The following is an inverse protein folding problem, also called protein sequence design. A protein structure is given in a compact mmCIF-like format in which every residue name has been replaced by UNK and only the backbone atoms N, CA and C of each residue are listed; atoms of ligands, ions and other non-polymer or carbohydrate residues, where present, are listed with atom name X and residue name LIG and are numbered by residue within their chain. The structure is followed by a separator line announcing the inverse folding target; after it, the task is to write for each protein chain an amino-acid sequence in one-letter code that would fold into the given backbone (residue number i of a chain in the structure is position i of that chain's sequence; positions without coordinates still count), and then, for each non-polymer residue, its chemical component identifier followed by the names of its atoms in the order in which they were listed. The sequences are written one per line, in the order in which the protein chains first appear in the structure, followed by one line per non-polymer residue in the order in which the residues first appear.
data_IF_709020250812
#
_entry.id   IF_709020250812
#
_cell.length_a   1.000
_cell.length_b   1.000
_cell.length_c   1.000
_cell.angle_alpha   90.00
_cell.angle_beta   90.00
_cell.angle_gamma   90.00
#
_symmetry.space_group_name_H-M   'P 1'
#
loop_
_entity.id
_entity.type
_entity.pdbx_description
1 polymer ?
#
# COMPACT_ATOMS: atom_id res chain seq x y z
N UNK A 1 18.57 -8.55 -25.92
CA UNK A 1 17.55 -7.90 -25.06
C UNK A 1 16.48 -8.49 -24.50
N UNK A 2 16.27 -9.63 -24.86
CA UNK A 2 14.92 -10.36 -24.42
C UNK A 2 15.71 -10.92 -23.13
N UNK A 3 16.71 -11.29 -22.59
CA UNK A 3 16.84 -11.72 -20.93
C UNK A 3 16.38 -10.18 -20.36
N UNK A 4 17.11 -9.18 -20.97
CA UNK A 4 17.10 -8.05 -20.34
C UNK A 4 15.56 -7.13 -19.69
N UNK A 5 14.84 -7.20 -20.15
CA UNK A 5 13.28 -7.58 -20.31
C UNK A 5 12.70 -8.12 -19.84
N UNK A 6 12.86 -9.62 -19.83
CA UNK A 6 12.25 -10.91 -18.49
C UNK A 6 12.56 -10.16 -17.57
N UNK A 7 13.84 -9.95 -17.08
CA UNK A 7 14.72 -9.50 -15.66
C UNK A 7 13.69 -8.15 -15.15
N UNK A 8 13.52 -7.41 -16.15
CA UNK A 8 12.87 -5.95 -15.76
C UNK A 8 10.97 -6.20 -15.13
N UNK A 9 10.60 -6.96 -16.20
CA UNK A 9 8.88 -7.37 -16.11
C UNK A 9 8.98 -8.53 -14.55
N UNK A 10 9.98 -9.15 -14.35
CA UNK A 10 9.96 -9.93 -13.11
C UNK A 10 10.47 -9.36 -11.85
N UNK A 11 10.99 -8.10 -11.97
CA UNK A 11 11.11 -7.10 -11.32
C UNK A 11 9.56 -6.47 -10.57
N UNK A 12 8.73 -6.10 -11.69
CA UNK A 12 7.74 -4.74 -11.29
C UNK A 12 6.74 -5.66 -11.68
N UNK A 13 6.36 -7.25 -11.69
CA UNK A 13 5.49 -7.88 -11.93
C UNK A 13 4.58 -7.94 -10.93
N UNK A 14 4.41 -7.34 -9.51
CA UNK A 14 3.41 -7.20 -8.99
C UNK A 14 2.87 -5.91 -9.32
N UNK A 15 3.62 -4.27 -9.49
CA UNK A 15 2.85 -3.18 -9.90
C UNK A 15 2.14 -3.27 -11.16
N UNK A 16 2.95 -4.34 -11.96
CA UNK A 16 1.53 -4.37 -13.06
C UNK A 16 0.65 -5.18 -12.91
N UNK A 17 0.45 -6.52 -11.81
CA UNK A 17 -0.53 -7.01 -11.57
C UNK A 17 -1.73 -6.20 -10.75
N UNK A 18 -0.75 -5.15 -9.88
CA UNK A 18 -1.74 -4.25 -9.12
C UNK A 18 -1.97 -3.39 -10.22
N UNK A 19 -1.81 -2.86 -11.21
CA UNK A 19 -2.46 -1.86 -12.12
C UNK A 19 -3.28 -2.42 -12.75
N UNK A 20 -3.34 -3.84 -13.18
CA UNK A 20 -4.71 -4.65 -13.83
C UNK A 20 -5.64 -4.52 -12.78
N UNK A 21 -5.35 -5.26 -11.60
CA UNK A 21 -6.11 -5.08 -10.65
C UNK A 21 -6.98 -3.78 -10.14
N UNK A 22 -6.48 -3.28 -9.99
CA UNK A 22 -6.78 -1.57 -10.46
C UNK A 22 -7.72 -1.22 -10.77
N UNK A 23 -7.52 -1.53 -12.36
CA UNK A 23 -8.22 -0.99 -13.68
C UNK A 23 -9.33 -2.06 -13.68
N UNK A 24 -9.15 -2.79 -13.55
CA UNK A 24 -10.81 -3.96 -13.75
C UNK A 24 -11.46 -3.40 -12.03
N UNK A 25 -10.98 -3.10 -11.16
CA UNK A 25 -12.06 -2.66 -10.00
C UNK A 25 -12.32 -1.40 -10.79
N UNK A 26 -11.54 -0.39 -10.78
CA UNK A 26 -12.49 1.12 -11.26
C UNK A 26 -13.34 0.63 -12.92
N UNK A 27 -12.55 -0.35 -13.69
CA UNK A 27 -13.79 -0.74 -14.56
C UNK A 27 -15.31 -1.31 -14.26
N UNK A 28 -14.91 -2.24 -12.82
CA UNK A 28 -16.41 -2.44 -12.96
C UNK A 28 -17.51 -1.58 -11.98
N UNK A 29 -16.77 -0.22 -11.56
CA UNK A 29 -17.66 0.46 -11.13
C UNK A 29 -18.02 1.24 -11.98
N UNK A 30 -17.38 1.94 -13.08
CA UNK A 30 -17.21 2.48 -14.23
C UNK A 30 -18.64 2.19 -14.94
N UNK A 31 -18.18 0.93 -15.05
CA UNK A 31 -19.25 0.30 -16.40
C UNK A 31 -20.73 0.03 -16.09
N UNK A 32 -21.24 0.63 -14.75
CA UNK A 32 -22.52 0.53 -14.24
C UNK A 32 -23.14 2.10 -15.30
N UNK A 33 -22.88 2.17 -16.34
CA UNK A 33 -23.25 3.72 -17.51
C UNK A 33 -23.94 2.77 -18.36
N UNK A 34 -25.19 2.59 -18.61
CA UNK A 34 -26.02 2.24 -19.23
C UNK A 34 -25.54 2.38 -20.85
N UNK A 35 -24.90 0.93 -21.10
CA UNK A 35 -24.32 0.87 -22.84
C UNK A 35 -24.58 1.82 -23.91
N UNK A 36 -25.52 3.42 -24.28
CA UNK A 36 -25.80 4.08 -24.56
C UNK A 36 -25.08 5.58 -24.67
N UNK A 37 -24.41 6.12 -23.40
CA UNK A 37 -23.89 7.16 -23.28
C UNK A 37 -23.01 8.21 -22.77
N UNK A 38 -21.99 6.81 -21.99
CA UNK A 38 -21.07 7.63 -21.81
C UNK A 38 -19.33 7.32 -22.11
N UNK A 39 -19.25 7.16 -23.30
CA UNK A 39 -18.07 7.60 -24.08
C UNK A 39 -17.40 8.94 -23.74
N UNK A 40 -18.23 9.76 -23.36
CA UNK A 40 -17.74 11.41 -23.18
C UNK A 40 -17.36 11.89 -22.20
N UNK A 41 -17.28 10.96 -20.96
CA UNK A 41 -16.90 11.80 -19.53
C UNK A 41 -15.93 11.00 -19.37
N UNK A 42 -15.26 9.97 -19.97
CA UNK A 42 -14.13 8.72 -19.25
C UNK A 42 -12.71 10.13 -19.37
N UNK A 43 -12.76 11.05 -20.27
CA UNK A 43 -11.20 12.16 -20.14
C UNK A 43 -11.00 12.83 -18.98
N UNK A 44 -12.33 13.08 -18.40
CA UNK A 44 -12.54 14.26 -16.97
C UNK A 44 -12.07 13.62 -15.77
N UNK A 45 -12.17 12.43 -15.59
CA UNK A 45 -12.34 11.75 -14.21
C UNK A 45 -11.23 12.09 -13.05
N UNK A 46 -9.54 12.15 -13.76
CA UNK A 46 -8.39 12.25 -13.28
C UNK A 46 -8.67 13.32 -11.72
N UNK A 47 -9.57 14.24 -11.59
CA UNK A 47 -9.27 15.75 -11.03
C UNK A 47 -10.55 15.19 -9.93
N UNK A 48 -12.01 14.88 -10.13
CA UNK A 48 -12.77 14.79 -9.64
C UNK A 48 -13.02 13.26 -8.68
N UNK A 49 -11.84 12.35 -8.74
CA UNK A 49 -11.59 11.27 -8.37
C UNK A 49 -12.01 11.34 -6.44
N UNK A 50 -11.16 12.08 -6.05
CA UNK A 50 -11.05 12.49 -4.78
C UNK A 50 -12.15 12.66 -3.77
N UNK A 51 -13.07 13.82 -4.65
CA UNK A 51 -14.43 14.60 -4.09
C UNK A 51 -15.44 13.12 -3.82
N UNK A 52 -15.66 12.74 -5.19
CA UNK A 52 -16.38 11.93 -5.63
C UNK A 52 -16.45 10.24 -4.63
N UNK A 53 -14.97 9.91 -4.45
CA UNK A 53 -14.35 8.87 -3.88
C UNK A 53 -15.45 8.90 -1.97
N UNK A 54 -14.89 10.32 -1.64
CA UNK A 54 -15.89 10.21 -0.57
C UNK A 54 -17.16 10.47 -0.32
N UNK A 55 -17.73 11.22 -1.45
CA UNK A 55 -19.28 11.07 -1.40
C UNK A 55 -19.84 9.60 -2.03
N UNK A 56 -19.48 8.92 -1.88
CA UNK A 56 -19.70 7.16 -2.79
C UNK A 56 -20.08 6.42 -1.47
N UNK A 57 -18.56 6.85 -0.84
CA UNK A 57 -18.64 6.16 0.74
C UNK A 57 -19.79 6.49 1.78
N UNK A 58 -19.52 8.00 1.65
CA UNK A 58 -20.53 8.93 2.77
C UNK A 58 -22.29 7.98 1.78
N UNK A 59 -22.75 8.26 1.13
CA UNK A 59 -23.81 7.68 0.56
C UNK A 59 -24.62 6.26 0.48
N UNK A 60 -23.30 5.27 0.48
CA UNK A 60 -23.72 4.54 1.09
C UNK A 60 -23.91 3.25 2.16
N UNK A 61 -23.36 4.61 3.26
CA UNK A 61 -23.42 4.51 4.21
C UNK A 61 -25.05 4.72 4.71
N UNK A 62 -25.37 5.99 4.23
CA UNK A 62 -26.89 6.10 5.08
C UNK A 62 -28.13 6.43 3.94
N UNK A 63 -28.10 5.65 2.39
CA UNK A 63 -28.62 5.28 2.20
C UNK A 63 -28.90 3.50 2.11
N UNK A 64 -30.10 2.82 2.62
CA UNK A 64 -30.44 1.89 2.85
C UNK A 64 -29.99 0.78 1.69
N UNK A 65 -29.65 -0.62 1.82
CA UNK A 65 -29.87 -1.46 0.99
C UNK A 65 -30.52 -2.20 -0.38
N UNK A 66 -31.13 -1.07 -0.82
CA UNK A 66 -31.93 -1.34 -2.11
C UNK A 66 -31.11 -1.26 -3.49
N UNK A 67 -30.70 -1.90 -3.72
CA UNK A 67 -29.63 -2.72 -5.11
C UNK A 67 -28.65 -2.14 -5.01
N UNK A 68 -27.57 -2.40 -4.59
CA UNK A 68 -26.46 -2.53 -4.60
C UNK A 68 -26.06 -3.40 -5.90
N UNK A 69 -25.90 -2.74 -7.19
CA UNK A 69 -25.27 -3.74 -7.90
C UNK A 69 -24.39 -4.70 -7.71
N UNK A 70 -24.60 -6.14 -8.27
CA UNK A 70 -23.59 -6.78 -7.76
C UNK A 70 -22.26 -6.40 -8.55
N UNK A 71 -22.22 -5.89 -9.54
CA UNK A 71 -20.82 -5.36 -10.18
C UNK A 71 -20.49 -4.31 -9.34
N UNK A 72 -21.03 -3.26 -8.54
CA UNK A 72 -20.15 -2.00 -7.88
C UNK A 72 -19.84 -2.87 -6.27
N UNK A 73 -20.39 -3.96 -6.22
CA UNK A 73 -19.92 -4.56 -4.92
C UNK A 73 -18.39 -5.09 -5.72
N UNK A 74 -18.33 -6.46 -6.60
CA UNK A 74 -17.28 -6.64 -7.09
C UNK A 74 -16.01 -5.67 -6.94
N UNK A 75 -16.34 -4.68 -7.71
CA UNK A 75 -15.79 -3.42 -7.91
C UNK A 75 -14.71 -3.02 -6.50
N UNK A 76 -15.48 -2.24 -5.70
CA UNK A 76 -15.00 -2.26 -4.46
C UNK A 76 -14.11 -3.15 -3.86
N UNK A 77 -14.86 -5.06 -3.62
CA UNK A 77 -14.19 -5.48 -2.83
C UNK A 77 -12.78 -5.69 -3.79
N UNK A 78 -12.67 -5.41 -4.93
CA UNK A 78 -11.39 -5.73 -6.17
C UNK A 78 -10.13 -4.44 -5.41
N UNK A 79 -10.74 -3.55 -5.34
CA UNK A 79 -10.13 -2.05 -4.62
C UNK A 79 -9.51 -2.43 -3.27
N UNK A 80 -10.28 -2.83 -2.49
CA UNK A 80 -10.23 -3.03 -0.87
C UNK A 80 -8.90 -4.09 -1.44
N UNK A 81 -8.94 -5.40 -1.87
CA UNK A 81 -7.71 -6.22 -2.05
C UNK A 81 -6.28 -5.51 -2.42
N UNK A 82 -6.30 -4.43 -3.94
CA UNK A 82 -5.25 -3.70 -3.80
C UNK A 82 -4.63 -3.27 -3.02
N UNK A 83 -5.67 -2.35 -2.22
CA UNK A 83 -4.90 -1.86 -1.09
C UNK A 83 -4.43 -2.48 0.37
N UNK A 84 -5.18 -4.08 0.42
CA UNK A 84 -3.91 -4.51 1.09
C UNK A 84 -3.02 -5.25 0.23
N UNK A 85 -2.69 -5.57 -0.48
CA UNK A 85 -2.16 -6.15 -1.25
C UNK A 85 -0.64 -5.72 -1.04
N UNK A 86 -1.21 -3.42 -1.58
CA UNK A 86 -0.12 -2.58 -1.32
C UNK A 86 0.71 -2.54 0.35
N UNK A 87 -0.62 -2.40 0.82
CA UNK A 87 -0.30 -2.33 2.30
C UNK A 87 0.96 -3.31 2.58
N UNK A 88 0.65 -4.95 2.28
CA UNK A 88 1.34 -6.03 2.45
C UNK A 88 2.88 -5.72 2.01
N UNK A 89 2.85 -5.44 0.59
CA UNK A 89 3.98 -5.01 -0.23
C UNK A 89 5.03 -3.90 0.41
N UNK A 90 3.96 -2.70 0.95
CA UNK A 90 5.00 -1.76 1.84
C UNK A 90 5.39 -2.27 3.04
N UNK A 91 4.65 -2.96 3.85
CA UNK A 91 5.25 -3.79 5.13
C UNK A 91 6.79 -4.75 4.82
N UNK A 92 6.43 -5.71 3.78
CA UNK A 92 7.58 -6.56 3.53
C UNK A 92 8.86 -5.66 3.13
N UNK A 93 8.94 -4.51 2.53
CA UNK A 93 9.90 -4.07 1.71
C UNK A 93 10.33 -3.66 3.20
N UNK A 94 9.39 -2.89 3.84
CA UNK A 94 9.67 -2.34 5.46
C UNK A 94 11.05 -3.62 6.32
N UNK A 95 10.18 -4.48 6.08
CA UNK A 95 10.89 -5.61 7.05
C UNK A 95 12.27 -5.67 6.24
N UNK A 96 12.73 -6.13 5.15
CA UNK A 96 13.75 -6.51 4.29
C UNK A 96 14.53 -5.41 4.06
N UNK A 97 14.62 -3.96 4.53
CA UNK A 97 15.66 -3.13 4.43
C UNK A 97 16.06 -2.52 5.54
N UNK A 98 15.37 -3.07 6.88
CA UNK A 98 15.73 -2.61 8.08
C UNK A 98 16.12 -4.09 9.02
N UNK A 99 17.45 -4.45 8.48
CA UNK A 99 17.24 -6.12 9.03
C UNK A 99 18.43 -5.66 9.50
N UNK A 100 18.54 -6.39 10.70
CA UNK A 100 19.14 -6.60 12.20
C UNK A 100 20.19 -6.78 11.65
N UNK A 101 21.20 -5.16 12.46
CA UNK A 101 22.84 -4.92 12.19
C UNK A 101 22.88 -5.26 13.77
N UNK A 102 23.56 -6.64 14.01
CA UNK A 102 23.87 -6.42 15.36
C UNK A 102 25.18 -5.84 15.64
N UNK A 103 25.78 -5.18 15.29
CA UNK A 103 26.92 -4.28 15.15
C UNK A 103 27.32 -3.03 14.17
N UNK A 104 27.85 -1.91 14.87
CA UNK A 104 27.65 -0.96 14.13
C UNK A 104 28.89 -0.94 12.90
N UNK A 105 28.21 -0.47 11.82
CA UNK A 105 29.03 -0.79 10.60
C UNK A 105 30.36 -0.08 10.48
N UNK A 106 30.04 1.11 10.95
CA UNK A 106 31.50 1.71 11.44
C UNK A 106 32.68 1.55 12.51
N UNK A 107 32.21 1.33 13.34
CA UNK A 107 33.08 0.97 14.21
C UNK A 107 32.53 -0.28 15.03
N UNK A 108 32.24 -1.46 14.73
CA UNK A 108 32.01 -2.65 15.11
C UNK A 108 31.95 -2.83 16.73
N UNK A 109 31.36 -1.70 17.56
CA UNK A 109 30.98 -1.69 18.44
C UNK A 109 29.46 -2.39 19.02
N UNK A 110 29.01 -2.30 20.25
CA UNK A 110 27.80 -2.85 20.55
C UNK A 110 26.65 -1.85 20.15
N UNK A 111 25.66 -1.98 19.86
CA UNK A 111 24.38 -1.34 19.78
C UNK A 111 23.29 -1.62 21.33
N UNK A 112 23.61 -0.23 21.52
CA UNK A 112 22.03 -0.44 22.43
C UNK A 112 21.04 0.56 21.99
N UNK A 113 19.70 -0.47 22.96
CA UNK A 113 18.40 0.51 22.54
C UNK A 113 18.05 1.34 23.02
N UNK A 114 17.17 2.11 22.07
CA UNK A 114 16.87 3.39 22.92
C UNK A 114 15.64 3.02 22.32
N UNK A 115 14.82 4.19 23.82
CA UNK A 115 13.41 4.55 23.39
C UNK A 115 12.92 5.24 21.85
N UNK A 116 12.07 4.58 21.35
CA UNK A 116 10.83 4.56 20.24
C UNK A 116 10.39 5.96 20.31
N UNK A 117 10.83 7.11 19.84
CA UNK A 117 9.97 8.20 19.40
C UNK A 117 7.96 7.70 18.83
N UNK A 118 7.30 8.46 19.74
CA UNK A 118 5.87 8.59 19.23
C UNK A 118 5.85 8.13 17.81
N UNK A 119 6.07 8.43 16.84
CA UNK A 119 5.79 8.32 15.12
C UNK A 119 6.24 7.09 14.92
N UNK A 120 7.31 6.33 15.69
CA UNK A 120 7.70 5.06 15.37
C UNK A 120 6.63 4.02 16.08
N UNK A 121 6.57 4.62 17.11
CA UNK A 121 5.42 3.72 17.84
C UNK A 121 3.85 3.45 16.83
N UNK A 122 3.41 4.72 16.85
CA UNK A 122 1.97 4.19 15.55
C UNK A 122 2.29 3.97 14.62
N UNK A 123 3.41 3.88 13.95
CA UNK A 123 4.08 3.11 12.64
C UNK A 123 4.00 1.52 13.07
N UNK A 124 4.53 1.03 14.46
CA UNK A 124 4.55 -0.30 14.55
C UNK A 124 3.43 -1.20 14.65
N UNK A 125 2.38 0.17 15.39
CA UNK A 125 1.30 -0.03 15.86
C UNK A 125 0.22 -0.78 14.61
N UNK A 126 0.19 0.34 13.71
CA UNK A 126 -0.57 0.64 11.93
C UNK A 126 -0.27 -0.59 11.09
N UNK A 127 1.21 -0.27 11.34
CA UNK A 127 1.96 -1.81 10.25
C UNK A 127 1.75 -3.27 11.14
N UNK A 128 1.71 -3.39 11.71
CA UNK A 128 1.57 -4.63 12.86
C UNK A 128 2.79 -5.09 12.85
N UNK A 129 4.01 -4.25 13.09
CA UNK A 129 5.59 -4.60 12.89
C UNK A 129 6.38 -4.33 14.56
N UNK A 130 7.02 -4.86 14.49
CA UNK A 130 8.26 -4.67 15.92
C UNK A 130 9.40 -4.18 15.76
N UNK A 131 8.84 -2.57 15.43
CA UNK A 131 10.17 -1.58 15.37
C UNK A 131 10.90 -1.50 16.60
N UNK A 132 12.73 -1.83 16.18
CA UNK A 132 13.73 -1.16 17.26
C UNK A 132 14.25 -0.34 17.08
N UNK A 133 14.42 0.41 17.84
CA UNK A 133 15.56 1.01 17.44
C UNK A 133 17.11 0.92 18.33
N UNK A 134 18.07 1.74 17.78
CA UNK A 134 19.06 1.41 18.56
C UNK A 134 20.29 2.62 18.05
N UNK A 135 21.36 3.06 19.11
CA UNK A 135 22.22 3.49 19.37
C UNK A 135 23.42 2.67 19.34
N UNK A 136 24.30 3.50 18.64
CA UNK A 136 25.67 2.93 18.93
C UNK A 136 26.75 3.84 19.96
N UNK A 137 27.18 2.81 20.98
CA UNK A 137 28.06 3.63 22.07
C UNK A 137 29.31 4.42 21.55
N UNK A 138 29.95 4.10 20.95
CA UNK A 138 30.62 4.75 20.22
C UNK A 138 31.02 6.08 19.08
N UNK A 139 29.80 5.63 18.53
CA UNK A 139 29.67 6.72 17.41
C UNK A 139 28.52 7.35 17.59
N UNK A 140 27.33 7.43 18.17
CA UNK A 140 26.12 8.03 18.05
C UNK A 140 25.39 7.49 17.18
N UNK A 141 25.70 6.81 16.25
CA UNK A 141 24.78 6.55 14.80
C UNK A 141 23.38 5.36 15.14
N UNK A 142 22.75 6.08 14.75
CA UNK A 142 21.30 5.30 15.03
C UNK A 142 20.94 4.31 13.88
N UNK A 143 20.53 3.05 14.61
CA UNK A 143 19.71 2.26 13.53
C UNK A 143 18.30 1.73 13.83
N UNK A 144 17.98 1.31 12.55
CA UNK A 144 16.22 1.00 13.20
C UNK A 144 16.09 -0.34 12.36
N UNK A 145 15.34 -1.19 13.57
CA UNK A 145 15.60 -2.14 12.71
C UNK A 145 13.72 -2.97 12.89
N UNK A 146 13.25 -3.40 12.10
CA UNK A 146 11.80 -3.59 11.59
C UNK A 146 12.08 -5.50 11.83
N UNK A 147 11.06 -5.81 12.19
CA UNK A 147 10.45 -7.24 12.40
C UNK A 147 8.39 -7.10 12.38
N UNK A 148 8.52 -8.75 12.07
CA UNK A 148 7.34 -9.49 11.88
C UNK A 148 6.53 -9.02 13.38
N UNK A 149 5.41 -8.82 14.18
CA UNK A 149 4.71 -9.01 15.19
C UNK A 149 4.35 -10.24 15.58
#
# INVERSE_FOLDING_TARGET
MKRRIKKLLKLYSFEIALFFLISTGLFLLVVDVDLKENIRHLLTVTYSFTKEFLKIILYNLTGGFKIIKLSNLLGFLILLICFYLTYKRWRDRLIKSNNVLKTCEKCNSKLNRINKTNLLKLLGFFMRLKIRLYECDKCHKKYKTCKEK
#
